data_IF_562296575633
#
_entry.id   IF_562296575633
#
_cell.length_a   1.000
_cell.length_b   1.000
_cell.length_c   1.000
_cell.angle_alpha   90.00
_cell.angle_beta   90.00
_cell.angle_gamma   90.00
#
_symmetry.space_group_name_H-M   'P 1'
#
loop_
_entity.id
_entity.type
_entity.pdbx_description
1 polymer ?
#
# COMPACT_ATOMS: atom_id res chain seq x y z
N UNK A 1 1.30 -11.23 -2.07
CA UNK A 1 -0.17 -11.88 -2.10
C UNK A 1 -1.21 -10.78 -2.62
N UNK A 2 -2.07 -10.48 -3.25
CA UNK A 2 -3.00 -10.11 -3.48
C UNK A 2 -3.58 -9.38 -2.66
N UNK A 3 -4.16 -7.82 -1.70
CA UNK A 3 -4.65 -7.59 -0.84
C UNK A 3 -5.02 -6.15 -0.96
N UNK A 4 -5.43 -5.21 -1.05
CA UNK A 4 -6.19 -3.79 -0.94
C UNK A 4 -6.30 -4.35 -2.39
N UNK A 5 -7.47 -3.69 -2.90
CA UNK A 5 -8.51 -3.77 -4.07
C UNK A 5 -9.44 -2.37 -3.80
N UNK A 6 -9.36 -1.49 -5.26
CA UNK A 6 -10.44 -0.67 -5.72
C UNK A 6 -10.39 -0.18 -7.23
N UNK A 7 -11.77 0.39 -7.44
CA UNK A 7 -12.22 0.01 -8.82
C UNK A 7 -11.02 1.49 -9.44
N UNK A 8 -11.40 2.27 -10.22
CA UNK A 8 -10.77 3.31 -11.27
C UNK A 8 -12.23 3.58 -11.93
N UNK A 9 -12.06 4.91 -12.53
CA UNK A 9 -13.16 5.91 -13.08
C UNK A 9 -13.83 4.84 -13.77
N UNK A 10 -15.28 5.05 -13.73
CA UNK A 10 -16.63 4.96 -13.97
C UNK A 10 -15.92 2.84 -14.34
N UNK A 11 -15.44 2.54 -13.44
CA UNK A 11 -15.29 0.58 -13.32
C UNK A 11 -14.77 0.71 -14.41
N UNK A 12 -13.53 1.28 -14.95
CA UNK A 12 -13.59 0.56 -16.23
C UNK A 12 -12.47 -0.23 -16.02
N UNK A 13 -11.89 -0.84 -15.12
CA UNK A 13 -10.56 -1.10 -14.25
C UNK A 13 -9.87 -1.15 -12.92
N UNK A 14 -10.07 -2.39 -12.51
CA UNK A 14 -10.09 -2.54 -11.27
C UNK A 14 -8.23 -2.51 -10.81
N UNK A 15 -7.54 -1.63 -9.84
CA UNK A 15 -6.12 -2.01 -9.17
C UNK A 15 -6.30 -2.76 -8.59
N UNK A 16 -5.06 -3.86 -8.31
CA UNK A 16 -4.86 -4.81 -7.16
C UNK A 16 -3.38 -4.40 -6.38
N UNK A 17 -3.58 -4.14 -4.87
CA UNK A 17 -2.12 -4.19 -4.71
C UNK A 17 -1.47 -5.54 -4.34
N UNK A 18 -0.31 -5.80 -4.74
CA UNK A 18 0.33 -6.89 -4.38
C UNK A 18 2.03 -6.66 -3.16
N UNK A 19 1.56 -6.66 -2.30
CA UNK A 19 1.95 -6.52 -1.04
C UNK A 19 3.29 -6.91 -1.00
N UNK A 20 3.53 -8.16 -0.89
CA UNK A 20 5.16 -8.60 -1.22
C UNK A 20 5.91 -8.24 -2.08
N UNK A 21 5.93 -8.37 -3.27
CA UNK A 21 6.59 -7.24 -4.30
C UNK A 21 6.46 -5.89 -4.12
N UNK A 22 5.62 -4.91 -3.53
CA UNK A 22 5.83 -3.87 -3.66
C UNK A 22 5.11 -3.04 -4.80
N UNK A 23 3.88 -3.65 -5.72
CA UNK A 23 3.50 -2.85 -6.72
C UNK A 23 2.22 -3.51 -6.96
N UNK A 24 1.32 -2.69 -7.14
CA UNK A 24 -0.10 -2.43 -7.90
C UNK A 24 -0.14 -2.95 -9.76
N UNK A 25 -1.14 -3.68 -9.42
CA UNK A 25 -1.76 -4.21 -11.02
C UNK A 25 -2.90 -3.71 -11.28
N UNK A 26 -3.12 -3.52 -12.73
CA UNK A 26 -4.30 -3.23 -13.08
C UNK A 26 -4.88 -4.39 -14.12
N UNK A 27 -5.95 -4.56 -13.91
CA UNK A 27 -6.95 -5.31 -14.36
C UNK A 27 -8.46 -4.73 -15.04
N UNK A 28 -8.16 -4.60 -16.27
CA UNK A 28 -9.33 -3.87 -17.38
C UNK A 28 -10.51 -4.75 -17.06
N UNK A 29 -11.75 -4.29 -16.92
CA UNK A 29 -12.79 -4.76 -16.85
C UNK A 29 -13.93 -4.35 -17.77
N UNK A 30 -13.90 -3.80 -18.52
CA UNK A 30 -14.61 -3.08 -19.71
C UNK A 30 -13.96 -2.78 -20.87
N UNK A 31 -14.42 -2.19 -21.92
CA UNK A 31 -13.74 -1.92 -23.25
C UNK A 31 -13.10 -3.44 -24.46
N UNK A 32 -12.32 -2.89 -25.03
CA UNK A 32 -11.21 -3.44 -25.91
C UNK A 32 -10.35 -4.38 -24.98
N UNK A 33 -10.19 -3.60 -24.17
CA UNK A 33 -8.87 -4.59 -23.11
C UNK A 33 -9.53 -5.06 -22.19
N UNK A 34 -10.85 -5.32 -21.82
CA UNK A 34 -11.12 -6.42 -21.08
C UNK A 34 -10.70 -7.50 -20.84
N UNK A 35 -10.45 -8.13 -19.54
CA UNK A 35 -9.89 -9.07 -19.01
C UNK A 35 -7.87 -9.53 -19.23
N UNK A 36 -7.69 -8.12 -20.05
CA UNK A 36 -6.05 -7.77 -20.00
C UNK A 36 -6.16 -7.60 -18.32
N UNK A 37 -4.36 -8.09 -17.86
CA UNK A 37 -3.38 -7.34 -16.57
C UNK A 37 -2.28 -6.60 -17.33
N UNK A 38 -2.27 -5.68 -16.56
CA UNK A 38 -0.97 -4.91 -16.67
C UNK A 38 -0.18 -4.01 -15.18
N UNK A 39 0.88 -4.10 -15.43
CA UNK A 39 1.93 -3.23 -13.72
C UNK A 39 1.39 -1.97 -14.37
N UNK A 40 0.41 -1.50 -12.96
CA UNK A 40 -0.02 0.37 -12.94
C UNK A 40 1.59 0.85 -12.14
N UNK A 41 2.00 0.23 -11.36
CA UNK A 41 3.19 0.85 -10.39
C UNK A 41 3.83 0.02 -9.94
N UNK A 42 4.90 0.17 -9.82
CA UNK A 42 6.03 -1.10 -9.35
C UNK A 42 7.29 -0.24 -8.64
N UNK A 43 7.87 -1.00 -7.70
CA UNK A 43 9.33 -0.45 -6.98
C UNK A 43 8.69 0.62 -5.68
N UNK A 44 7.30 0.34 -5.27
CA UNK A 44 6.82 0.82 -4.16
C UNK A 44 7.76 0.56 -2.87
N UNK A 45 8.26 1.75 -2.24
CA UNK A 45 9.10 1.75 -0.79
C UNK A 45 8.40 1.01 0.05
N UNK A 46 7.39 0.91 0.40
CA UNK A 46 7.36 0.14 1.43
C UNK A 46 6.17 -1.23 0.75
N UNK A 47 5.44 -1.50 1.56
CA UNK A 47 4.49 -2.79 1.95
C UNK A 47 2.93 -2.28 1.07
N UNK A 48 2.63 -2.12 0.07
CA UNK A 48 0.91 -1.51 -0.15
C UNK A 48 0.17 -2.57 0.30
N UNK A 49 -0.81 -1.79 1.47
CA UNK A 49 -1.90 -2.57 2.11
C UNK A 49 -3.44 -2.28 1.49
N UNK A 50 -4.10 -1.67 1.82
CA UNK A 50 -5.33 -0.75 1.25
C UNK A 50 -5.09 -0.03 0.48
N UNK A 51 -5.41 0.36 -0.58
CA UNK A 51 -5.66 1.09 -1.75
C UNK A 51 -7.03 2.11 -1.92
N UNK A 52 -7.27 3.02 -1.98
CA UNK A 52 -8.50 3.63 -2.21
C UNK A 52 -8.58 4.82 -3.61
N UNK A 53 -9.45 4.57 -4.52
CA UNK A 53 -9.82 5.89 -5.30
C UNK A 53 -10.22 7.19 -4.79
N UNK A 54 -10.08 8.35 -4.83
CA UNK A 54 -10.85 9.84 -4.69
C UNK A 54 -11.61 9.75 -5.36
N UNK A 55 -12.17 9.11 -6.19
CA UNK A 55 -13.21 9.94 -6.54
C UNK A 55 -12.65 10.75 -8.44
N UNK A 56 -12.08 11.27 -8.23
CA UNK A 56 -11.51 12.25 -8.87
C UNK A 56 -10.38 11.51 -10.10
N UNK A 57 -9.21 11.42 -8.97
CA UNK A 57 -7.85 11.56 -9.98
C UNK A 57 -6.64 11.06 -9.39
N UNK A 58 -6.79 10.49 -7.96
CA UNK A 58 -6.03 10.35 -7.15
C UNK A 58 -5.52 8.66 -6.24
N UNK A 59 -5.65 7.75 -6.60
CA UNK A 59 -5.52 6.47 -5.62
C UNK A 59 -4.61 6.99 -4.44
N UNK A 60 -4.79 6.66 -3.48
CA UNK A 60 -4.33 6.99 -1.95
C UNK A 60 -4.10 5.47 -1.51
N UNK A 61 -2.71 4.87 -1.46
CA UNK A 61 -2.51 3.79 -0.91
C UNK A 61 -1.59 3.84 0.12
N UNK A 62 -1.74 2.70 1.32
CA UNK A 62 -1.26 2.85 2.97
C UNK A 62 -0.51 1.93 2.93
N UNK A 63 0.80 2.08 3.42
CA UNK A 63 1.75 1.34 3.50
C UNK A 63 2.69 1.30 4.96
N UNK A 64 2.15 0.02 6.06
CA UNK A 64 2.30 -0.25 7.29
C UNK A 64 3.75 -0.59 7.62
N UNK A 65 4.85 -0.37 6.47
CA UNK A 65 5.60 -0.87 6.84
C UNK A 65 6.90 -0.65 5.50
N UNK A 66 7.96 -0.49 5.92
CA UNK A 66 8.81 -0.08 4.81
C UNK A 66 9.33 -1.78 4.00
N UNK A 67 9.98 -1.27 2.29
CA UNK A 67 10.54 -2.54 1.95
C UNK A 67 11.48 -3.35 2.20
N UNK A 68 12.72 -2.18 2.83
CA UNK A 68 14.12 -2.32 2.94
C UNK A 68 14.32 -3.73 3.78
N UNK A 69 14.08 -4.52 4.47
CA UNK A 69 14.05 -5.37 5.62
C UNK A 69 13.38 -6.60 5.01
N UNK A 70 12.76 -6.40 4.27
CA UNK A 70 11.72 -7.86 3.06
C UNK A 70 13.56 -7.86 2.00
N UNK A 71 13.57 -7.34 1.48
CA UNK A 71 14.63 -7.37 0.68
C UNK A 71 15.79 -8.04 0.86
N UNK A 72 16.36 -7.53 1.88
CA UNK A 72 17.43 -7.65 2.74
C UNK A 72 17.62 -9.17 2.82
N UNK A 73 16.95 -10.07 3.07
CA UNK A 73 16.38 -11.47 3.32
C UNK A 73 16.06 -12.28 1.74
N UNK A 74 15.54 -11.34 0.91
CA UNK A 74 14.43 -12.06 0.08
C UNK A 74 15.86 -13.19 -0.91
N UNK A 75 17.20 -12.93 -1.13
CA UNK A 75 17.86 -13.27 -2.07
C UNK A 75 18.57 -14.65 -1.05
N UNK A 76 18.07 -14.94 0.35
CA UNK A 76 18.14 -15.99 0.62
C UNK A 76 17.12 -17.07 1.48
N UNK A 77 16.27 -17.71 0.47
CA UNK A 77 15.48 -18.68 0.56
C UNK A 77 15.61 -19.38 1.91
N UNK A 78 16.98 -19.98 2.24
CA UNK A 78 17.10 -20.97 3.09
C UNK A 78 16.87 -19.98 4.30
N UNK A 79 17.18 -19.20 4.37
CA UNK A 79 17.11 -18.15 5.61
C UNK A 79 15.55 -17.89 6.04
N UNK A 80 15.18 -17.60 5.00
CA UNK A 80 13.24 -17.15 5.19
C UNK A 80 12.94 -18.66 5.59
N UNK A 81 13.13 -19.76 4.75
CA UNK A 81 12.69 -20.98 5.86
C UNK A 81 12.90 -20.83 7.04
N UNK A 82 13.87 -20.37 7.52
CA UNK A 82 14.53 -20.65 9.16
C UNK A 82 13.70 -20.10 9.70
N UNK A 83 13.46 -18.60 9.42
CA UNK A 83 13.02 -17.55 10.06
C UNK A 83 10.76 -17.37 10.22
N UNK A 84 10.97 -18.43 9.11
CA UNK A 84 9.03 -18.77 9.24
C UNK A 84 9.24 -19.22 10.09
N UNK A 85 9.66 -20.12 11.28
CA UNK A 85 9.65 -21.22 12.22
C UNK A 85 9.54 -20.24 13.64
N UNK A 86 10.04 -18.91 13.46
CA UNK A 86 9.65 -18.05 14.58
C UNK A 86 8.76 -17.41 14.97
N UNK A 87 8.69 -17.42 16.15
CA UNK A 87 7.10 -16.39 16.31
C UNK A 87 6.70 -15.62 15.96
N UNK A 88 5.45 -15.25 15.42
CA UNK A 88 5.76 -13.92 14.60
C UNK A 88 5.56 -12.61 15.39
N UNK A 89 5.10 -12.67 16.59
CA UNK A 89 5.89 -11.32 17.39
C UNK A 89 6.95 -11.08 17.30
N UNK A 90 7.78 -12.13 17.10
CA UNK A 90 9.50 -11.84 16.97
C UNK A 90 10.08 -10.62 15.58
N UNK A 91 9.45 -11.56 14.82
CA UNK A 91 9.22 -11.20 13.07
C UNK A 91 9.16 -9.55 13.41
N UNK A 92 7.58 -9.40 13.78
CA UNK A 92 6.70 -8.51 13.89
C UNK A 92 7.09 -6.76 15.26
N UNK A 93 8.28 -7.52 15.69
CA UNK A 93 9.30 -6.41 16.73
C UNK A 93 9.99 -5.83 16.30
N UNK A 94 10.59 -7.28 14.72
CA UNK A 94 11.89 -6.45 14.15
C UNK A 94 11.55 -5.53 12.70
N UNK A 95 9.67 -5.32 12.39
CA UNK A 95 10.01 -4.32 11.38
C UNK A 95 10.06 -2.58 12.17
N UNK A 96 10.38 -2.06 11.52
CA UNK A 96 10.18 -1.13 11.33
C UNK A 96 9.07 -0.18 11.56
N UNK A 97 8.47 0.48 12.10
CA UNK A 97 7.01 1.31 12.02
C UNK A 97 7.16 2.47 11.02
N UNK A 98 6.14 2.23 10.36
CA UNK A 98 6.00 3.55 9.30
C UNK A 98 4.70 4.40 9.36
N UNK A 99 4.77 5.40 9.46
CA UNK A 99 3.99 6.33 8.87
C UNK A 99 3.67 6.71 7.37
N UNK A 100 3.23 6.20 6.33
CA UNK A 100 3.34 5.85 5.41
C UNK A 100 2.62 6.09 4.50
N UNK A 101 1.89 7.04 3.49
CA UNK A 101 0.80 6.84 2.38
C UNK A 101 1.43 7.65 0.96
N UNK A 102 1.18 6.99 0.00
CA UNK A 102 1.28 7.42 -1.16
C UNK A 102 0.26 8.03 -1.79
N UNK A 103 -0.37 8.85 -2.72
CA UNK A 103 -1.13 9.31 -3.22
C UNK A 103 -0.61 8.93 -5.14
N UNK A 104 -1.11 8.68 -6.07
CA UNK A 104 -0.45 7.98 -7.60
C UNK A 104 -1.71 8.43 -8.32
N UNK A 105 -1.36 9.20 -9.61
CA UNK A 105 -2.30 9.62 -10.36
C UNK A 105 -3.37 8.28 -11.11
N UNK A 106 -3.76 8.73 -12.12
CA UNK A 106 -4.31 7.73 -13.36
C UNK A 106 -3.58 6.99 -14.18
N UNK A 107 -2.26 7.58 -14.17
CA UNK A 107 -1.15 6.89 -15.11
C UNK A 107 0.10 6.26 -14.42
N UNK A 108 -0.07 6.13 -12.62
CA UNK A 108 0.81 5.22 -12.26
C UNK A 108 1.66 6.16 -11.59
N UNK A 109 1.73 7.52 -11.83
CA UNK A 109 2.73 8.31 -11.57
C UNK A 109 2.38 9.27 -10.03
N UNK A 110 3.20 8.73 -8.94
CA UNK A 110 3.71 9.32 -7.36
C UNK A 110 3.30 10.89 -7.28
N UNK A 111 2.33 11.34 -7.12
CA UNK A 111 1.74 12.56 -6.75
C UNK A 111 1.96 13.42 -5.43
N UNK A 112 1.93 12.22 -4.63
CA UNK A 112 1.56 12.90 -3.05
C UNK A 112 2.98 11.53 -2.45
N UNK A 113 3.31 12.12 -1.91
CA UNK A 113 4.06 11.15 -0.64
C UNK A 113 4.38 11.75 0.69
N UNK A 114 3.66 11.14 1.79
CA UNK A 114 3.54 11.65 2.96
C UNK A 114 4.04 10.53 4.26
N UNK A 115 4.92 10.87 4.41
CA UNK A 115 5.67 10.37 5.41
C UNK A 115 6.00 11.12 6.99
N UNK A 116 5.72 10.48 7.81
CA UNK A 116 5.97 10.98 9.60
C UNK A 116 6.66 9.89 9.93
N UNK A 117 7.98 10.20 10.38
CA UNK A 117 8.75 9.01 11.26
C UNK A 117 8.90 9.47 12.55
N UNK A 118 8.79 10.82 13.00
CA UNK A 118 8.06 11.29 14.38
C UNK A 118 6.87 10.23 14.84
N UNK A 119 5.75 10.26 13.66
CA UNK A 119 4.69 10.09 14.35
C UNK A 119 4.28 9.09 15.18
N UNK A 120 3.01 8.87 16.37
CA UNK A 120 3.01 8.08 17.47
C UNK A 120 1.87 6.98 16.30
N UNK A 121 1.14 7.63 15.42
CA UNK A 121 0.69 7.05 14.47
C UNK A 121 0.75 6.23 13.31
N UNK A 122 1.61 5.25 13.53
CA UNK A 122 2.00 4.45 12.73
C UNK A 122 1.10 2.96 11.67
N UNK A 123 2.04 1.96 11.31
CA UNK A 123 1.24 0.71 10.76
C UNK A 123 0.21 1.17 9.96
N UNK A 124 -0.01 2.33 9.28
CA UNK A 124 -1.18 2.54 8.20
C UNK A 124 -1.93 1.61 7.40
N UNK A 125 -2.76 0.99 7.95
CA UNK A 125 -2.99 -0.21 6.59
C UNK A 125 -4.27 0.61 5.69
N UNK A 126 -5.20 1.14 6.15
CA UNK A 126 -6.51 1.93 5.59
C UNK A 126 -5.95 3.74 5.36
N UNK A 127 -6.05 4.06 4.09
CA UNK A 127 -6.59 5.18 3.52
C UNK A 127 -7.76 5.75 3.41
N UNK A 128 -8.52 6.35 3.92
CA UNK A 128 -10.20 7.12 3.25
C UNK A 128 -9.74 8.35 2.45
N UNK A 129 -10.23 8.60 1.43
CA UNK A 129 -10.34 9.91 1.33
C UNK A 129 -11.53 10.47 0.94
N UNK A 130 -11.90 11.88 1.76
CA UNK A 130 -13.32 12.14 1.93
C UNK A 130 -13.10 13.81 2.03
N UNK A 131 -13.60 14.45 1.13
CA UNK A 131 -13.21 15.86 0.44
C UNK A 131 -11.73 16.39 0.58
N UNK A 132 -11.48 17.08 1.29
CA UNK A 132 -9.65 17.35 1.32
C UNK A 132 -8.78 16.72 2.44
N UNK A 133 -9.77 15.52 3.16
CA UNK A 133 -8.54 14.98 4.47
C UNK A 133 -9.17 13.46 4.33
N UNK A 134 -7.57 13.15 4.29
CA UNK A 134 -7.33 11.51 4.87
C UNK A 134 -8.02 10.95 5.91
N UNK A 135 -8.90 10.00 5.89
CA UNK A 135 -8.97 9.39 7.54
C UNK A 135 -8.00 7.82 6.97
N UNK A 136 -7.48 7.86 8.32
CA UNK A 136 -6.46 6.49 8.31
C UNK A 136 -7.24 5.57 9.52
N UNK A 137 -6.19 4.61 8.84
CA UNK A 137 -6.47 3.10 9.65
C UNK A 137 -5.32 3.10 10.46
N UNK A 138 -5.21 2.53 11.44
CA UNK A 138 -3.81 1.32 11.58
C UNK A 138 -3.84 0.51 12.21
N UNK A 139 -3.24 -0.51 11.66
CA UNK A 139 -2.91 -2.09 12.89
C UNK A 139 -2.68 -2.26 14.01
N UNK A 140 -2.44 -1.59 14.40
CA UNK A 140 -1.58 -1.12 15.96
C UNK A 140 -1.96 -0.11 16.74
N UNK A 141 -2.26 1.28 16.29
CA UNK A 141 -2.61 2.74 17.25
C UNK A 141 -4.44 2.26 17.20
N UNK A 142 -4.79 2.57 18.59
CA UNK A 142 -6.17 2.73 19.00
C UNK A 142 -6.47 3.59 18.50
N UNK A 143 -6.59 4.64 17.51
CA UNK A 143 -7.13 5.65 17.06
C UNK A 143 -7.59 5.76 15.64
N UNK A 144 -8.24 6.72 15.13
CA UNK A 144 -8.19 7.11 13.77
C UNK A 144 -7.45 8.11 13.48
N UNK A 145 -6.01 8.16 12.69
CA UNK A 145 -5.80 9.38 11.41
C UNK A 145 -6.64 9.85 11.11
N UNK A 146 -6.37 11.42 10.94
CA UNK A 146 -7.21 12.79 10.70
C UNK A 146 -6.09 13.43 9.99
N UNK A 147 -5.79 13.32 8.43
CA UNK A 147 -4.66 14.17 7.54
C UNK A 147 -5.24 15.39 6.63
N UNK A 148 -5.10 16.61 6.39
CA UNK A 148 -5.61 17.33 5.24
C UNK A 148 -4.61 16.96 4.35
N UNK A 149 -5.06 16.75 3.03
CA UNK A 149 -4.91 16.47 1.62
C UNK A 149 -3.73 17.72 1.32
N UNK A 150 -2.51 17.82 1.35
CA UNK A 150 -1.70 19.21 0.86
C UNK A 150 -2.31 19.86 -0.75
#
# INVERSE_FOLDING_TARGET
FANGVTLGPNDDYGLVNETGLGRVHRLWLKGERAGQQELFIDELPGTPDNIRFDGVDTFWIAMPSLRASLDDIAPWPRLRALLSFLPIHLLEAAAEPASFIIGVNLQGEVTHNLQDQESAFHYITGVTPCGDTLYLGSLRTNAIGVLPIP
#
